data_IF_849695018471
#
_entry.id   IF_849695018471
#
_cell.length_a   1.000
_cell.length_b   1.000
_cell.length_c   1.000
_cell.angle_alpha   90.00
_cell.angle_beta   90.00
_cell.angle_gamma   90.00
#
_symmetry.space_group_name_H-M   'P 1'
#
loop_
_entity.id
_entity.type
_entity.pdbx_description
1 polymer ?
#
# COMPACT_ATOMS: atom_id res chain seq x y z
N UNK A 1 -0.10 -18.62 -9.99
CA UNK A 1 1.15 -17.62 -9.67
C UNK A 1 0.71 -15.95 -9.63
N UNK A 2 1.04 -15.35 -8.19
CA UNK A 2 0.64 -14.27 -8.25
C UNK A 2 1.72 -13.35 -7.48
N UNK A 3 2.28 -12.21 -8.47
CA UNK A 3 3.03 -11.52 -8.20
C UNK A 3 2.87 -10.34 -7.16
N UNK A 4 3.58 -10.60 -6.44
CA UNK A 4 3.62 -8.77 -5.52
C UNK A 4 5.27 -8.25 -5.69
N UNK A 5 5.11 -6.75 -5.79
CA UNK A 5 6.09 -6.26 -6.35
C UNK A 5 5.80 -5.00 -4.99
N UNK A 6 7.27 -4.68 -4.06
CA UNK A 6 7.25 -3.94 -2.98
C UNK A 6 7.67 -2.70 -3.45
N UNK A 7 8.14 -1.17 -3.09
CA UNK A 7 8.89 -0.56 -3.00
C UNK A 7 10.20 -1.14 -2.02
N UNK A 8 9.90 -1.34 -0.80
CA UNK A 8 11.05 -1.61 0.61
C UNK A 8 11.54 -2.79 0.45
N UNK A 9 12.77 -3.65 0.70
CA UNK A 9 13.28 -4.59 0.47
C UNK A 9 12.71 -5.50 2.10
N UNK A 10 12.03 -4.76 3.09
CA UNK A 10 12.39 -5.27 4.71
C UNK A 10 11.39 -5.39 4.73
N UNK A 11 10.10 -4.41 5.12
CA UNK A 11 9.29 -3.84 6.03
C UNK A 11 7.96 -4.67 5.57
N UNK A 12 7.92 -4.36 4.29
CA UNK A 12 6.49 -4.69 3.34
C UNK A 12 6.41 -6.10 2.63
N UNK A 13 7.60 -7.18 2.63
CA UNK A 13 7.75 -8.35 2.25
C UNK A 13 7.49 -8.81 3.70
N UNK A 14 7.99 -8.75 4.83
CA UNK A 14 7.66 -8.84 6.03
C UNK A 14 6.30 -9.26 6.38
N UNK A 15 5.91 -7.76 6.26
CA UNK A 15 4.03 -7.51 6.57
C UNK A 15 3.78 -8.49 6.23
N UNK A 16 3.51 -8.79 4.64
CA UNK A 16 3.26 -9.51 4.14
C UNK A 16 2.95 -10.73 3.86
N UNK A 17 4.34 -11.57 4.56
CA UNK A 17 4.03 -13.01 4.98
C UNK A 17 3.72 -13.20 5.67
N UNK A 18 3.00 -12.44 6.55
CA UNK A 18 2.00 -12.76 7.45
C UNK A 18 0.67 -12.62 7.10
N UNK A 19 0.46 -11.68 6.07
CA UNK A 19 -1.16 -11.46 5.35
C UNK A 19 -1.05 -13.35 4.67
N UNK A 20 -0.05 -13.43 3.66
CA UNK A 20 0.15 -14.93 2.58
C UNK A 20 -0.47 -15.76 4.16
N UNK A 21 0.03 -15.88 5.03
CA UNK A 21 -0.38 -17.21 6.15
C UNK A 21 -1.32 -17.10 6.79
N UNK A 22 -2.05 -15.78 6.73
CA UNK A 22 -3.37 -15.72 7.37
C UNK A 22 -4.38 -16.20 6.19
N UNK A 23 -4.44 -15.27 5.20
CA UNK A 23 -5.48 -15.64 4.17
C UNK A 23 -5.38 -15.69 2.56
N UNK A 24 -3.54 -16.43 2.23
CA UNK A 24 -3.29 -16.78 0.90
C UNK A 24 -2.96 -18.12 0.78
N UNK A 25 -3.54 -18.57 1.75
CA UNK A 25 -2.81 -20.58 2.14
C UNK A 25 -2.80 -21.38 0.93
N UNK A 26 -2.10 -22.06 0.34
CA UNK A 26 -2.03 -23.14 -1.11
C UNK A 26 -2.01 -21.77 -2.14
N UNK A 27 -1.59 -20.90 -2.23
CA UNK A 27 -1.68 -20.24 -3.32
C UNK A 27 -0.07 -20.28 -3.78
N UNK A 28 0.19 -19.92 -5.08
CA UNK A 28 1.70 -20.00 -5.22
C UNK A 28 2.27 -18.00 -5.78
N UNK A 29 2.81 -17.95 -4.68
CA UNK A 29 3.08 -16.55 -4.14
C UNK A 29 4.79 -16.06 -4.75
N UNK A 30 4.93 -15.19 -5.42
CA UNK A 30 6.05 -14.52 -5.41
C UNK A 30 6.20 -13.26 -5.15
N UNK A 31 7.08 -13.24 -4.07
CA UNK A 31 7.30 -11.41 -3.50
C UNK A 31 8.51 -10.99 -3.89
N UNK A 32 8.40 -10.04 -4.39
CA UNK A 32 9.63 -9.12 -4.91
C UNK A 32 9.83 -7.69 -4.64
N UNK A 33 11.21 -7.46 -4.52
CA UNK A 33 11.10 -5.91 -4.14
C UNK A 33 11.99 -5.02 -5.31
N UNK A 34 11.54 -4.06 -5.83
CA UNK A 34 12.04 -2.68 -6.21
C UNK A 34 13.29 -2.41 -5.94
N UNK A 35 13.03 -1.95 -4.84
CA UNK A 35 13.97 -0.95 -4.29
C UNK A 35 14.42 0.02 -4.29
N UNK A 36 13.48 0.87 -4.85
CA UNK A 36 13.45 2.15 -5.34
C UNK A 36 12.02 2.91 -5.25
N UNK A 37 11.52 4.00 -5.15
CA UNK A 37 10.49 4.66 -5.20
C UNK A 37 9.79 4.92 -6.41
N UNK A 38 8.46 4.63 -6.38
CA UNK A 38 7.35 4.99 -7.61
C UNK A 38 7.63 5.61 -9.20
N UNK A 39 8.46 6.91 -8.35
CA UNK A 39 8.87 8.11 -9.54
C UNK A 39 10.49 7.29 -10.04
N UNK A 40 11.21 6.49 -9.54
CA UNK A 40 11.92 5.97 -10.17
C UNK A 40 11.62 4.55 -10.96
N UNK A 41 10.28 4.21 -11.00
CA UNK A 41 9.70 3.08 -11.18
C UNK A 41 9.27 3.80 -12.70
N UNK A 42 8.41 5.50 -12.65
CA UNK A 42 8.10 5.81 -13.64
C UNK A 42 9.37 6.20 -14.23
N UNK A 43 10.71 6.75 -14.00
CA UNK A 43 11.49 6.79 -15.12
C UNK A 43 11.62 6.00 -15.64
N UNK A 44 12.07 4.77 -15.02
CA UNK A 44 12.41 3.37 -15.88
C UNK A 44 11.51 2.91 -17.20
N UNK A 45 9.97 2.68 -16.40
CA UNK A 45 9.31 2.50 -17.63
C UNK A 45 8.64 3.21 -18.60
N UNK A 46 9.05 4.57 -18.21
CA UNK A 46 9.02 5.62 -19.62
C UNK A 46 10.01 5.41 -20.28
N UNK A 47 11.13 4.93 -20.03
CA UNK A 47 12.39 4.49 -20.76
C UNK A 47 12.30 3.36 -21.91
N UNK A 48 11.70 2.55 -21.27
CA UNK A 48 11.57 0.96 -22.11
C UNK A 48 10.13 1.56 -23.07
N UNK A 49 9.65 2.60 -23.09
CA UNK A 49 8.29 3.24 -24.00
C UNK A 49 7.31 2.08 -24.00
N UNK A 50 6.34 2.27 -25.36
CA UNK A 50 5.31 1.31 -25.36
C UNK A 50 5.92 -0.30 -25.59
N UNK A 51 4.68 -0.71 -24.02
CA UNK A 51 5.05 -2.42 -23.95
C UNK A 51 5.86 -2.57 -22.99
N UNK A 52 5.90 -1.56 -22.04
CA UNK A 52 6.85 -1.22 -20.87
C UNK A 52 6.40 -2.33 -19.90
N UNK A 53 7.27 -3.64 -19.44
CA UNK A 53 6.72 -4.64 -18.54
C UNK A 53 7.12 -4.38 -17.08
N UNK A 54 6.88 -4.77 -16.29
CA UNK A 54 7.04 -4.26 -14.58
C UNK A 54 7.74 -6.03 -14.62
N UNK A 55 7.68 -6.56 -15.33
CA UNK A 55 9.36 -7.76 -15.28
C UNK A 55 10.56 -7.81 -16.22
N UNK A 56 10.28 -6.88 -16.80
CA UNK A 56 11.74 -6.55 -17.53
C UNK A 56 12.19 -5.19 -16.48
N UNK A 57 11.51 -4.70 -15.65
CA UNK A 57 12.21 -3.72 -15.15
C UNK A 57 12.97 -4.69 -14.00
N UNK A 58 12.06 -5.50 -13.26
CA UNK A 58 12.47 -5.99 -12.17
C UNK A 58 13.93 -7.28 -12.74
N UNK A 59 13.56 -7.56 -13.61
CA UNK A 59 15.05 -8.76 -13.90
C UNK A 59 16.43 -7.79 -14.35
N UNK A 60 16.34 -6.84 -14.52
CA UNK A 60 17.57 -5.85 -14.89
C UNK A 60 17.98 -5.61 -13.21
N UNK A 61 17.26 -5.93 -11.97
CA UNK A 61 18.05 -5.89 -10.48
C UNK A 61 17.97 -7.50 -10.19
N UNK A 62 18.29 -8.05 -10.57
CA UNK A 62 18.57 -9.39 -10.56
C UNK A 62 17.59 -10.16 -9.23
N UNK A 63 16.07 -9.84 -9.17
CA UNK A 63 15.90 -10.16 -8.36
C UNK A 63 15.47 -11.72 -8.09
N UNK A 64 15.73 -12.30 -6.92
CA UNK A 64 15.33 -13.79 -6.96
C UNK A 64 13.82 -14.18 -7.52
N UNK A 65 13.56 -15.39 -7.60
CA UNK A 65 12.24 -15.85 -8.25
C UNK A 65 11.68 -15.49 -9.52
N UNK A 66 12.23 -15.04 -10.23
CA UNK A 66 12.04 -14.51 -11.69
C UNK A 66 12.79 -14.76 -12.69
N UNK A 67 14.03 -15.79 -12.24
CA UNK A 67 14.53 -16.78 -13.31
C UNK A 67 14.03 -17.44 -14.46
N UNK A 68 12.59 -17.90 -14.46
CA UNK A 68 11.94 -19.02 -14.93
C UNK A 68 10.54 -17.94 -15.83
N UNK A 69 10.38 -16.94 -15.18
CA UNK A 69 9.11 -15.95 -15.68
C UNK A 69 9.85 -15.25 -16.73
N UNK A 70 9.37 -15.19 -17.87
CA UNK A 70 9.61 -13.85 -19.06
C UNK A 70 9.18 -13.01 -18.98
N UNK A 71 8.05 -12.48 -18.89
CA UNK A 71 6.59 -11.45 -18.95
C UNK A 71 5.44 -11.20 -17.84
N UNK A 72 4.97 -10.15 -17.62
CA UNK A 72 3.99 -10.49 -17.25
C UNK A 72 2.86 -10.75 -16.73
N UNK A 73 2.42 -11.49 -18.23
CA UNK A 73 1.70 -12.53 -18.67
C UNK A 73 2.01 -13.54 -18.11
N UNK A 74 2.94 -13.90 -17.53
CA UNK A 74 3.33 -15.18 -16.98
C UNK A 74 2.87 -15.34 -15.49
N UNK A 75 1.94 -14.38 -14.92
CA UNK A 75 1.59 -14.69 -13.75
C UNK A 75 0.08 -13.92 -13.93
N UNK A 76 -0.76 -15.07 -12.86
CA UNK A 76 -2.07 -14.94 -13.13
C UNK A 76 -2.62 -13.55 -12.40
N UNK A 77 -1.97 -12.66 -11.24
CA UNK A 77 -2.13 -11.25 -10.97
C UNK A 77 -1.08 -11.22 -10.45
N UNK A 78 -0.84 -9.60 -10.99
CA UNK A 78 0.14 -8.40 -10.25
C UNK A 78 -0.46 -7.27 -9.51
N UNK A 79 0.45 -7.08 -8.64
CA UNK A 79 0.02 -6.17 -7.51
C UNK A 79 1.25 -5.51 -7.12
N UNK A 80 1.29 -3.84 -6.96
CA UNK A 80 2.29 -3.15 -6.72
C UNK A 80 1.86 -2.53 -5.81
N UNK A 81 2.85 -2.53 -4.39
CA UNK A 81 2.55 -1.63 -3.24
C UNK A 81 3.76 -0.35 -3.31
N UNK A 82 3.43 0.59 -3.40
CA UNK A 82 4.24 1.81 -3.67
C UNK A 82 3.63 3.05 -2.23
N UNK A 83 4.57 3.21 -2.14
CA UNK A 83 4.23 4.87 -1.28
C UNK A 83 4.21 6.29 -1.51
N UNK A 84 3.61 6.88 -1.66
CA UNK A 84 3.30 8.56 -1.75
C UNK A 84 4.72 9.17 -2.04
N UNK A 85 5.75 9.29 -1.21
CA UNK A 85 6.88 9.42 -0.41
C UNK A 85 6.71 10.92 -1.35
N UNK A 86 6.20 11.96 -1.23
CA UNK A 86 6.64 13.18 -1.00
C UNK A 86 7.85 14.14 -0.77
N UNK A 87 9.01 13.70 -0.39
CA UNK A 87 9.79 14.04 0.32
C UNK A 87 10.48 14.87 -0.31
N UNK A 88 10.94 15.44 -1.50
CA UNK A 88 11.65 16.06 -2.18
C UNK A 88 11.13 17.77 -2.26
N UNK A 89 11.08 18.23 -1.26
CA UNK A 89 10.40 19.95 -1.46
C UNK A 89 10.77 20.46 -2.56
N UNK A 90 11.68 20.45 -3.24
CA UNK A 90 11.95 20.65 -4.32
C UNK A 90 11.21 20.24 -5.58
N UNK A 91 10.39 19.33 -5.64
CA UNK A 91 9.88 19.23 -6.59
C UNK A 91 8.33 19.82 -6.45
N UNK A 92 7.46 20.32 -7.19
CA UNK A 92 6.11 20.53 -7.04
C UNK A 92 5.32 19.56 -6.63
N UNK A 93 4.54 19.79 -5.73
CA UNK A 93 3.56 17.86 -5.44
C UNK A 93 2.68 18.14 -6.56
N UNK A 94 2.52 19.06 -7.40
CA UNK A 94 1.63 18.87 -8.66
C UNK A 94 2.68 17.53 -10.14
N UNK A 95 3.55 17.48 -9.88
CA UNK A 95 4.51 16.82 -10.69
C UNK A 95 4.38 15.51 -10.02
N UNK A 96 4.69 15.24 -9.11
CA UNK A 96 4.52 14.29 -8.24
C UNK A 96 3.02 13.66 -8.45
N UNK A 97 1.97 14.44 -8.01
CA UNK A 97 0.53 13.99 -8.32
C UNK A 97 0.59 13.79 -10.08
N UNK A 98 1.28 14.21 -11.12
CA UNK A 98 1.57 13.50 -12.43
C UNK A 98 2.15 12.22 -12.67
N UNK A 99 3.35 12.16 -12.05
CA UNK A 99 3.51 11.01 -12.29
C UNK A 99 3.05 10.22 -11.45
N UNK A 100 2.31 10.17 -10.57
CA UNK A 100 1.84 9.13 -9.64
C UNK A 100 -0.01 8.65 -10.77
N UNK A 101 -0.09 9.63 -10.60
CA UNK A 101 -1.66 9.27 -11.63
C UNK A 101 -0.95 8.67 -12.96
N UNK A 102 -0.18 8.62 -13.33
CA UNK A 102 0.81 7.91 -14.49
C UNK A 102 0.76 6.80 -14.56
N UNK A 103 1.11 6.60 -13.31
CA UNK A 103 1.26 4.96 -13.23
C UNK A 103 0.19 4.24 -12.27
N UNK A 104 -0.99 4.69 -11.55
CA UNK A 104 -1.84 4.40 -11.37
C UNK A 104 -2.79 3.82 -13.12
N UNK A 105 -2.94 4.82 -13.74
CA UNK A 105 -3.33 4.66 -15.41
C UNK A 105 -2.70 3.05 -15.59
N UNK A 106 -1.42 3.30 -15.64
CA UNK A 106 -0.32 2.06 -16.46
C UNK A 106 -1.01 1.06 -15.53
N UNK A 107 -1.20 1.07 -14.36
CA UNK A 107 -1.25 -0.04 -13.65
C UNK A 107 -2.59 -0.26 -12.63
N UNK A 108 -3.66 -0.58 -13.43
CA UNK A 108 -5.06 -0.61 -13.22
C UNK A 108 -5.76 -1.40 -12.66
N UNK A 109 -5.53 -2.69 -13.47
CA UNK A 109 -5.84 -4.36 -12.93
C UNK A 109 -4.60 -5.01 -12.91
N UNK A 110 -5.21 -6.06 -12.27
CA UNK A 110 -4.26 -6.97 -11.53
C UNK A 110 -4.20 -8.72 -12.90
N UNK A 111 -4.95 -8.58 -13.91
CA UNK A 111 -4.77 -9.12 -15.01
C UNK A 111 -4.03 -8.61 -16.27
N UNK A 112 -4.11 -7.09 -16.02
CA UNK A 112 -2.91 -6.75 -16.86
C UNK A 112 -1.45 -6.58 -16.82
N UNK A 113 -1.33 -5.09 -16.61
CA UNK A 113 0.00 -4.22 -16.52
C UNK A 113 0.47 -4.37 -14.56
N UNK A 114 -0.95 -5.24 -14.04
CA UNK A 114 -0.75 -5.17 -12.95
C UNK A 114 -1.34 -4.00 -11.79
N UNK A 115 -1.75 -4.14 -10.72
CA UNK A 115 -2.90 -3.19 -9.83
C UNK A 115 -1.92 -2.19 -8.91
N UNK A 116 -1.62 -1.39 -9.21
CA UNK A 116 -1.22 -0.50 -8.00
C UNK A 116 -1.99 0.38 -6.93
N UNK A 117 -1.49 -0.12 -5.76
CA UNK A 117 -1.45 0.19 -4.35
C UNK A 117 -0.94 1.29 -3.63
N UNK A 118 -0.58 2.69 -3.69
CA UNK A 118 -0.39 3.83 -2.78
C UNK A 118 -0.77 4.10 -1.30
N UNK A 119 0.84 3.84 -0.66
CA UNK A 119 0.36 4.06 1.10
C UNK A 119 0.79 5.95 1.25
N UNK A 120 0.18 6.18 1.79
CA UNK A 120 0.12 7.70 1.94
C UNK A 120 -0.04 7.44 3.85
N UNK A 121 1.33 8.38 3.92
CA UNK A 121 2.04 8.81 2.60
C UNK A 121 3.32 7.72 2.69
N UNK A 122 3.96 6.49 3.47
CA UNK A 122 4.49 5.64 3.43
C UNK A 122 3.95 4.22 4.09
N UNK A 123 4.95 3.18 3.94
CA UNK A 123 4.27 2.07 4.77
C UNK A 123 4.12 1.91 6.51
N UNK A 124 4.79 3.47 6.53
CA UNK A 124 4.44 3.41 8.59
C UNK A 124 2.92 3.64 8.86
N UNK A 125 2.46 4.70 7.88
CA UNK A 125 0.67 4.47 7.74
C UNK A 125 -0.05 3.49 8.60
N UNK A 126 0.38 2.24 8.17
CA UNK A 126 0.00 0.88 8.84
C UNK A 126 -0.38 1.16 9.63
N UNK A 127 0.73 1.20 11.14
CA UNK A 127 1.04 1.63 12.75
C UNK A 127 0.31 2.96 13.02
N UNK A 128 0.07 4.01 11.76
CA UNK A 128 0.00 5.31 12.35
C UNK A 128 -1.25 5.75 12.92
N UNK A 129 -1.34 4.84 14.21
CA UNK A 129 -2.71 4.57 15.00
C UNK A 129 -2.74 4.66 16.64
N UNK A 130 -3.64 4.97 17.56
CA UNK A 130 -3.92 4.85 19.00
C UNK A 130 -4.19 3.62 19.20
N UNK A 131 -4.51 3.30 19.68
CA UNK A 131 -5.05 1.89 20.62
C UNK A 131 -6.19 1.31 19.65
N UNK A 132 -6.39 -0.02 18.73
CA UNK A 132 -7.07 -0.49 18.04
C UNK A 132 -8.11 -0.97 19.21
N UNK A 133 -9.74 -0.50 18.66
CA UNK A 133 -9.54 0.61 17.06
C UNK A 133 -9.78 1.42 17.81
N UNK A 134 -9.42 2.57 16.56
CA UNK A 134 -9.48 3.82 17.00
C UNK A 134 -10.36 4.76 15.93
N UNK A 135 -11.21 5.01 16.79
CA UNK A 135 -12.31 6.37 16.59
C UNK A 135 -11.66 7.67 15.81
N UNK A 136 -10.62 7.99 16.14
CA UNK A 136 -9.99 9.46 15.64
C UNK A 136 -9.26 9.11 14.25
N UNK A 137 -8.63 7.39 13.76
CA UNK A 137 -8.28 7.55 12.43
C UNK A 137 -8.36 8.20 11.85
N UNK A 138 -9.68 8.51 11.28
CA UNK A 138 -10.31 9.37 10.12
C UNK A 138 -10.23 10.28 10.22
N UNK A 139 -9.58 11.48 10.97
CA UNK A 139 -9.07 12.59 11.43
C UNK A 139 -7.59 12.77 10.87
N UNK A 140 -7.03 11.45 11.06
CA UNK A 140 -4.95 11.67 10.78
C UNK A 140 -4.72 11.82 9.28
N UNK A 141 -3.83 13.00 9.52
CA UNK A 141 -3.35 13.45 8.41
C UNK A 141 -2.13 14.37 8.58
N UNK A 142 -1.07 14.20 8.13
CA UNK A 142 0.14 15.24 8.18
C UNK A 142 0.42 16.57 6.99
N UNK A 143 1.32 17.28 7.00
CA UNK A 143 1.33 18.09 6.26
C UNK A 143 2.92 17.35 5.42
N UNK A 144 3.09 18.41 4.44
CA UNK A 144 3.91 17.44 3.16
C UNK A 144 5.50 18.10 4.55
N UNK A 145 5.97 18.45 5.07
CA UNK A 145 6.75 18.82 5.56
C UNK A 145 7.33 17.74 6.71
N UNK A 146 5.78 17.12 6.82
CA UNK A 146 6.15 16.10 7.95
C UNK A 146 6.08 14.72 7.98
N UNK A 147 5.86 14.59 6.34
CA UNK A 147 6.20 13.45 5.35
C UNK A 147 7.75 13.26 5.36
N UNK A 148 8.45 13.91 5.75
CA UNK A 148 9.91 13.40 5.16
C UNK A 148 10.15 12.84 6.20
N UNK A 149 10.02 12.79 7.50
CA UNK A 149 9.80 12.82 9.31
C UNK A 149 9.13 11.56 9.37
N UNK A 150 8.34 11.19 8.71
CA UNK A 150 6.95 10.50 8.84
C UNK A 150 7.39 9.46 9.85
N UNK A 151 8.32 8.14 9.44
CA UNK A 151 8.60 7.12 10.26
C UNK A 151 8.96 7.28 11.74
N UNK A 152 10.01 8.91 12.35
CA UNK A 152 10.15 9.17 13.28
C UNK A 152 8.65 8.93 14.07
N UNK A 153 7.70 10.13 13.30
CA UNK A 153 6.64 10.97 14.09
C UNK A 153 5.48 9.42 14.08
N UNK A 154 5.47 8.50 13.20
CA UNK A 154 4.70 7.14 13.50
C UNK A 154 5.20 6.80 14.60
N UNK A 155 6.75 6.41 15.55
CA UNK A 155 7.64 5.93 16.31
C UNK A 155 7.06 6.72 17.57
N UNK A 156 6.65 8.14 17.22
CA UNK A 156 6.17 9.18 18.62
C UNK A 156 5.09 8.55 18.74
N UNK A 157 3.78 8.93 17.85
CA UNK A 157 2.69 9.01 17.47
C UNK A 157 2.15 7.68 18.17
N UNK A 158 2.28 6.76 17.51
CA UNK A 158 1.84 5.35 17.26
C UNK A 158 1.27 4.84 19.00
N UNK A 159 0.44 3.98 19.01
CA UNK A 159 0.36 2.83 20.43
C UNK A 159 1.36 1.95 20.15
N UNK A 160 1.46 2.02 18.80
CA UNK A 160 2.02 0.16 18.56
C UNK A 160 3.71 0.57 18.12
N UNK A 161 4.38 0.57 18.63
CA UNK A 161 6.20 1.19 18.62
C UNK A 161 6.57 0.61 17.05
N UNK A 162 6.25 -0.46 16.88
CA UNK A 162 6.39 -1.83 16.15
C UNK A 162 5.61 -2.66 15.60
N UNK A 163 5.73 -3.52 14.71
CA UNK A 163 4.52 -4.01 13.71
C UNK A 163 4.31 -5.30 14.53
N UNK A 164 4.86 -5.51 15.94
CA UNK A 164 5.06 -6.86 16.47
C UNK A 164 3.33 -7.34 16.59
N UNK A 165 2.42 -6.32 16.55
CA UNK A 165 0.74 -6.23 16.83
C UNK A 165 0.13 -7.17 16.05
N UNK A 166 0.93 -7.13 14.47
CA UNK A 166 0.22 -7.72 13.22
C UNK A 166 1.06 -8.62 12.70
N UNK A 167 2.08 -8.93 13.42
CA UNK A 167 3.20 -9.85 13.03
C UNK A 167 2.92 -11.43 13.58
N UNK A 168 2.67 -12.34 12.53
CA UNK A 168 2.98 -13.83 13.03
C UNK A 168 3.87 -13.99 13.64
N UNK A 169 4.00 -14.42 14.92
CA UNK A 169 5.36 -14.92 15.34
C UNK A 169 5.40 -16.51 16.06
N UNK A 170 6.87 -17.33 15.01
CA UNK A 170 6.61 -18.35 15.31
C UNK A 170 6.92 -18.89 16.93
N UNK A 171 5.77 -18.66 17.81
CA UNK A 171 5.64 -19.64 19.14
C UNK A 171 5.13 -20.47 19.32
N UNK A 172 5.80 -22.03 19.59
CA UNK A 172 5.03 -23.30 19.69
C UNK A 172 4.17 -23.58 20.64
N UNK A 173 3.73 -22.62 21.90
CA UNK A 173 2.75 -22.28 22.83
C UNK A 173 2.13 -21.12 22.35
N UNK A 174 0.84 -21.58 22.50
CA UNK A 174 -0.73 -20.70 22.08
C UNK A 174 -0.44 -20.27 20.98
N UNK A 175 0.30 -20.43 19.97
CA UNK A 175 -0.35 -20.25 18.21
C UNK A 175 -1.25 -19.84 18.20
N UNK A 176 -2.30 -20.59 18.33
CA UNK A 176 -4.08 -20.10 17.86
C UNK A 176 -4.26 -18.97 18.69
N UNK A 177 -3.96 -18.92 20.04
CA UNK A 177 -4.53 -17.37 20.30
C UNK A 177 -3.97 -16.24 19.74
N UNK A 178 -2.61 -16.23 19.94
CA UNK A 178 -1.69 -15.35 18.90
C UNK A 178 -2.08 -14.69 17.30
N UNK A 179 -2.07 -16.29 16.78
CA UNK A 179 -2.89 -15.83 15.63
C UNK A 179 -4.39 -15.29 15.10
N UNK A 180 -5.28 -15.26 16.24
CA UNK A 180 -6.18 -14.58 16.40
C UNK A 180 -6.27 -13.72 16.61
N UNK A 181 -5.34 -12.99 17.68
CA UNK A 181 -5.47 -11.73 18.15
C UNK A 181 -5.05 -10.98 16.66
N UNK A 182 -3.85 -11.57 15.96
CA UNK A 182 -2.96 -10.90 14.89
C UNK A 182 -4.25 -10.41 13.65
N UNK A 183 -5.04 -11.89 13.97
CA UNK A 183 -6.07 -11.81 12.35
C UNK A 183 -6.66 -10.42 13.18
N UNK A 184 -7.47 -10.39 14.44
CA UNK A 184 -8.37 -9.35 14.84
C UNK A 184 -7.63 -7.89 14.57
N UNK A 185 -6.37 -7.72 14.76
CA UNK A 185 -5.88 -6.76 14.71
C UNK A 185 -5.75 -6.04 13.01
N UNK A 186 -5.58 -7.11 12.11
CA UNK A 186 -5.78 -6.83 10.92
C UNK A 186 -7.69 -6.29 10.22
N UNK A 187 -8.02 -7.15 11.00
CA UNK A 187 -9.40 -6.75 10.92
C UNK A 187 -9.86 -5.20 10.83
N UNK A 188 -9.37 -5.10 12.54
CA UNK A 188 -9.69 -3.39 12.89
C UNK A 188 -8.71 -2.58 11.68
N UNK A 189 -7.06 -2.41 11.05
CA UNK A 189 -6.64 -2.21 10.34
C UNK A 189 -7.39 -2.15 9.05
N UNK A 190 -8.17 -2.94 8.72
CA UNK A 190 -8.85 -2.71 7.67
C UNK A 190 -10.12 -1.91 7.50
N UNK A 191 -10.79 -2.36 8.84
CA UNK A 191 -11.71 -1.66 9.06
C UNK A 191 -11.59 -0.09 9.05
N UNK A 192 -11.39 0.49 9.72
CA UNK A 192 -10.35 1.83 9.88
C UNK A 192 -9.53 2.62 8.57
N UNK A 193 -8.98 1.85 8.13
CA UNK A 193 -8.48 2.23 6.54
C UNK A 193 -9.47 1.83 5.53
N UNK A 194 -10.48 1.11 5.23
CA UNK A 194 -11.68 1.32 4.05
C UNK A 194 -12.53 2.07 4.51
N UNK A 195 -13.25 2.39 6.08
CA UNK A 195 -13.71 3.50 5.86
C UNK A 195 -13.13 5.18 6.10
N UNK A 196 -11.97 5.21 6.45
CA UNK A 196 -11.07 6.21 6.05
C UNK A 196 -11.28 6.39 4.20
N UNK A 197 -10.84 5.95 3.77
CA UNK A 197 -10.90 5.67 2.05
C UNK A 197 -12.44 6.08 1.38
N UNK A 198 -13.39 5.37 2.28
CA UNK A 198 -14.97 5.79 1.71
C UNK A 198 -14.67 7.41 2.53
N UNK A 199 -14.78 8.19 3.51
CA UNK A 199 -14.89 8.89 4.16
C UNK A 199 -14.24 10.31 3.08
N UNK A 200 -12.77 10.02 2.73
CA UNK A 200 -11.84 10.23 1.21
C UNK A 200 -12.83 10.56 0.16
N UNK A 201 -12.98 9.23 -0.14
CA UNK A 201 -14.14 9.41 -1.13
C UNK A 201 -15.50 10.27 -1.60
N UNK A 202 -16.50 9.99 -0.60
CA UNK A 202 -17.91 10.34 -0.60
C UNK A 202 -17.89 11.47 0.79
N UNK A 203 -17.27 11.26 1.69
CA UNK A 203 -17.37 11.63 3.08
C UNK A 203 -17.81 11.46 4.34
N UNK A 204 -18.62 9.85 3.76
CA UNK A 204 -18.79 8.93 4.75
C UNK A 204 -18.07 8.18 5.80
N UNK A 205 -17.94 8.52 6.86
CA UNK A 205 -17.41 7.38 7.82
C UNK A 205 -18.16 5.88 8.00
N UNK A 206 -18.42 5.14 6.88
CA UNK A 206 -19.23 3.71 6.65
C UNK A 206 -18.45 3.03 5.75
N UNK A 207 -18.58 1.70 5.65
CA UNK A 207 -18.08 0.98 4.36
C UNK A 207 -18.11 1.37 3.63
N UNK A 208 -17.95 0.93 2.31
CA UNK A 208 -18.50 1.59 0.76
C UNK A 208 -19.30 0.66 0.26
N UNK A 209 -20.16 1.47 -0.54
CA UNK A 209 -21.18 0.44 -0.63
C UNK A 209 -20.88 -0.82 -2.03
N UNK A 210 -19.93 0.06 -2.39
CA UNK A 210 -19.19 -1.31 -3.78
C UNK A 210 -17.62 -0.92 -3.57
N UNK A 211 -16.81 -1.74 -4.38
CA UNK A 211 -15.06 -1.57 -3.69
C UNK A 211 -14.68 -0.37 -4.66
N UNK A 212 -15.60 -0.09 -6.10
CA UNK A 212 -14.94 0.74 -6.75
C UNK A 212 -15.25 2.17 -6.12
N UNK A 213 -15.78 2.39 -5.19
CA UNK A 213 -16.05 3.63 -4.64
C UNK A 213 -14.66 3.93 -4.05
N UNK A 214 -13.92 2.99 -3.60
CA UNK A 214 -12.37 3.17 -2.62
C UNK A 214 -11.38 2.58 -3.83
N UNK A 215 -11.53 2.99 -5.10
CA UNK A 215 -10.36 2.34 -5.84
C UNK A 215 -9.38 3.01 -6.12
N UNK A 216 -8.00 2.46 -6.31
CA UNK A 216 -6.71 3.14 -5.90
C UNK A 216 -6.80 4.54 -6.83
N UNK A 217 -7.26 4.90 -7.67
CA UNK A 217 -7.43 5.93 -9.04
C UNK A 217 -8.59 7.11 -8.19
N UNK A 218 -9.78 6.20 -7.48
CA UNK A 218 -10.73 7.41 -7.49
C UNK A 218 -10.28 7.48 -5.55
N UNK A 219 -9.46 7.23 -4.56
CA UNK A 219 -8.71 7.59 -3.93
C UNK A 219 -7.88 8.84 -3.70
N UNK A 220 -6.91 8.52 -4.95
CA UNK A 220 -5.54 9.60 -5.46
C UNK A 220 -6.52 11.02 -6.08
N UNK A 221 -7.52 10.48 -6.62
CA UNK A 221 -8.35 12.23 -7.36
C UNK A 221 -8.81 12.91 -6.09
N UNK A 222 -9.56 12.31 -5.37
CA UNK A 222 -9.98 13.03 -4.17
C UNK A 222 -9.06 13.37 -2.93
N UNK A 223 -8.20 12.67 -2.83
CA UNK A 223 -7.32 13.16 -1.82
C UNK A 223 -6.78 14.27 -2.46
N UNK A 224 -6.01 14.34 -3.97
CA UNK A 224 -5.43 15.23 -4.62
C UNK A 224 -6.50 16.88 -4.45
N UNK A 225 -7.92 16.58 -4.84
CA UNK A 225 -8.73 17.37 -4.64
C UNK A 225 -8.86 18.08 -3.32
N UNK A 226 -9.22 17.49 -2.03
CA UNK A 226 -10.03 17.71 -0.88
C UNK A 226 -8.18 18.25 -0.53
N UNK A 227 -7.43 18.17 -0.17
CA UNK A 227 -6.43 18.11 0.80
C UNK A 227 -5.11 18.86 0.02
N UNK A 228 -5.13 18.89 -0.93
CA UNK A 228 -3.62 19.36 -2.17
C UNK A 228 -4.29 20.33 -2.83
N UNK A 229 -4.94 21.18 -3.10
CA UNK A 229 -5.52 22.36 -3.42
C UNK A 229 -5.59 23.82 -3.05
N UNK A 230 -4.87 23.33 -1.80
CA UNK A 230 -4.75 24.81 -0.97
C UNK A 230 -3.79 25.03 -0.31
N UNK A 231 -3.61 26.28 0.82
CA UNK A 231 -2.15 26.61 1.48
C UNK A 231 -1.77 25.83 2.42
N UNK A 232 -2.91 24.99 2.96
CA UNK A 232 -2.39 24.11 3.90
C UNK A 232 -2.62 22.51 3.21
N UNK A 233 -1.73 22.48 2.92
CA UNK A 233 -1.60 20.94 1.99
C UNK A 233 -1.17 19.96 2.83
N UNK A 234 -2.43 18.79 2.77
CA UNK A 234 -2.53 18.04 4.02
C UNK A 234 -2.52 16.72 3.25
N UNK A 235 -1.59 15.41 3.85
CA UNK A 235 -1.76 14.19 2.85
C UNK A 235 -2.44 13.20 4.17
N UNK A 236 -3.61 13.03 4.26
CA UNK A 236 -4.95 12.13 4.70
C UNK A 236 -3.70 10.75 4.91
N UNK A 237 -3.43 10.43 6.01
CA UNK A 237 -2.90 9.02 6.82
C UNK A 237 -3.57 7.57 6.53
N UNK A 238 -3.39 6.67 5.50
CA UNK A 238 -3.92 6.04 4.68
C UNK A 238 -3.41 4.95 4.47
N UNK A 239 -3.16 3.53 4.39
CA UNK A 239 -2.47 2.51 4.54
C UNK A 239 -3.69 1.46 3.40
N UNK A 240 -2.50 1.28 2.16
CA UNK A 240 -3.28 0.25 1.21
C UNK A 240 -3.30 -1.22 1.20
N UNK A 241 -2.01 -1.43 2.02
CA UNK A 241 -2.78 -3.03 2.60
C UNK A 241 -3.85 -3.85 2.75
N UNK A 242 -4.49 -3.21 4.17
CA UNK A 242 -5.70 -3.48 4.58
C UNK A 242 -7.20 -3.13 3.60
N UNK A 243 -6.79 -2.33 2.63
CA UNK A 243 -7.75 -2.08 1.45
C UNK A 243 -7.28 -3.14 0.74
N UNK A 244 -6.15 -3.20 0.40
CA UNK A 244 -6.40 -4.68 -0.96
C UNK A 244 -6.83 -6.08 -0.06
N UNK A 245 -6.56 -6.20 0.86
CA UNK A 245 -7.77 -7.18 1.46
C UNK A 245 -9.23 -6.76 1.17
N UNK A 246 -9.40 -5.92 1.41
CA UNK A 246 -11.11 -5.89 1.40
C UNK A 246 -11.16 -5.79 -0.24
N UNK A 247 -10.26 -5.40 -1.01
CA UNK A 247 -10.72 -5.33 -3.10
C UNK A 247 -10.53 -6.73 -3.21
N UNK A 248 -9.35 -7.33 -2.75
CA UNK A 248 -9.44 -9.15 -2.94
C UNK A 248 -10.52 -9.65 -2.62
N UNK A 249 -10.23 -10.16 -1.43
CA UNK A 249 -11.56 -10.87 -0.95
C UNK A 249 -13.09 -10.28 -0.63
N UNK A 250 -13.99 -11.42 -1.77
CA UNK A 250 -15.40 -11.27 -1.98
C UNK A 250 -16.12 -10.74 -0.81
N UNK A 251 -15.85 -11.02 0.66
CA UNK A 251 -16.26 -10.75 1.66
C UNK A 251 -14.96 -11.68 2.81
N UNK A 252 -14.88 -10.79 3.99
CA UNK A 252 -14.81 -10.89 5.20
C UNK A 252 -15.57 -11.05 6.12
#
# INVERSE_FOLDING_TARGET
>A
MILFVFEGERSEPRLFRTIEQLYFRGEDVILCSYGNDIYELYREMRSLGDGADIVAVLKNKEKKGLEEVARVSDFSEVYLFFDYDIHDVKVPVSEFNTRLQSMLNLFDDETGNGKLYVNYPMIESLRYTKRLPDDEYVRYSVSREECRDFKRRADEFSYYPNWDFILLRNKRLGIEKHTAEVRANWEYLKEQNVKKANYICSGGYEWPATKDEVAQMNIFLKQKAKYQSGADCRIPVLNTLPIFLYDYFKRI
#
